data_IF_630129272802
#
_entry.id   IF_630129272802
#
_cell.length_a   1.000
_cell.length_b   1.000
_cell.length_c   1.000
_cell.angle_alpha   90.00
_cell.angle_beta   90.00
_cell.angle_gamma   90.00
#
_symmetry.space_group_name_H-M   'P 1'
#
loop_
_entity.id
_entity.type
_entity.pdbx_description
1 polymer ?
#
# COMPACT_ATOMS: atom_id res chain seq x y z
N UNK A 1 51.40 38.53 -20.82
CA UNK A 1 50.80 37.53 -19.98
C UNK A 1 49.56 38.21 -19.35
N UNK A 2 47.98 38.43 -20.03
CA UNK A 2 46.41 38.91 -19.67
C UNK A 2 45.87 37.75 -19.28
N UNK A 3 45.99 36.63 -18.63
CA UNK A 3 44.83 35.54 -18.07
C UNK A 3 44.65 34.77 -17.13
N UNK A 4 44.43 36.42 -16.42
CA UNK A 4 44.40 35.69 -15.06
C UNK A 4 42.98 36.26 -15.02
N UNK A 5 42.13 37.26 -15.48
CA UNK A 5 40.92 37.61 -14.98
C UNK A 5 39.41 36.67 -15.43
N UNK A 6 39.75 36.20 -16.30
CA UNK A 6 38.63 35.65 -16.85
C UNK A 6 38.34 34.83 -16.46
N UNK A 7 39.15 33.59 -15.57
CA UNK A 7 38.93 32.17 -14.74
C UNK A 7 38.57 32.97 -13.16
N UNK A 8 39.11 33.62 -12.50
CA UNK A 8 38.47 34.81 -10.97
C UNK A 8 36.64 34.90 -11.76
N UNK A 9 36.39 35.45 -12.85
CA UNK A 9 35.42 36.33 -12.79
C UNK A 9 34.24 35.26 -12.54
N UNK A 10 34.87 33.98 -14.00
CA UNK A 10 33.52 33.04 -13.67
C UNK A 10 33.47 31.67 -12.59
N UNK A 11 34.86 31.67 -11.95
CA UNK A 11 34.48 31.13 -10.43
C UNK A 11 33.43 32.35 -9.66
N UNK A 12 34.04 33.47 -9.49
CA UNK A 12 33.08 34.55 -8.93
C UNK A 12 31.46 34.28 -9.38
N UNK A 13 30.96 34.07 -10.68
CA UNK A 13 29.89 33.78 -10.79
C UNK A 13 29.24 32.35 -10.88
N UNK A 14 29.77 31.51 -10.14
CA UNK A 14 29.73 29.81 -10.07
C UNK A 14 29.34 30.21 -8.60
N UNK A 15 30.48 30.69 -7.97
CA UNK A 15 30.25 30.74 -6.43
C UNK A 15 28.60 31.81 -6.25
N UNK A 16 28.65 32.71 -7.00
CA UNK A 16 27.22 33.20 -7.08
C UNK A 16 25.96 32.51 -7.10
N UNK A 17 25.88 32.08 -8.06
CA UNK A 17 24.91 31.00 -9.02
C UNK A 17 24.38 30.06 -7.48
N UNK A 18 25.72 29.42 -6.73
CA UNK A 18 25.73 28.68 -5.89
C UNK A 18 24.74 28.84 -4.91
N UNK A 19 25.44 30.39 -3.92
CA UNK A 19 24.58 30.90 -3.24
C UNK A 19 23.57 31.41 -3.78
N UNK A 20 22.90 31.43 -4.60
CA UNK A 20 21.51 31.62 -4.98
C UNK A 20 20.92 30.50 -5.41
N UNK A 21 21.15 29.23 -5.60
CA UNK A 21 20.62 27.88 -5.07
C UNK A 21 20.78 27.64 -3.89
N UNK A 22 21.16 27.80 -3.03
CA UNK A 22 21.76 27.66 -1.31
C UNK A 22 20.07 28.72 -0.75
N UNK A 23 20.28 29.93 -1.33
CA UNK A 23 18.67 30.47 -0.44
C UNK A 23 17.34 30.19 -1.39
N UNK A 24 17.57 29.28 -2.60
CA UNK A 24 16.43 28.58 -2.79
C UNK A 24 15.70 27.35 -2.37
N UNK A 25 16.53 27.04 -1.35
CA UNK A 25 16.46 25.66 -0.26
C UNK A 25 15.50 25.85 1.11
N UNK A 26 14.92 27.19 0.62
CA UNK A 26 13.76 27.92 1.86
C UNK A 26 12.65 26.77 1.94
N UNK A 27 12.34 26.69 2.64
CA UNK A 27 11.26 26.01 2.82
C UNK A 27 9.87 25.76 2.25
N UNK A 28 9.52 24.74 1.54
CA UNK A 28 7.74 24.55 1.13
C UNK A 28 6.89 25.58 2.10
N UNK A 29 7.21 25.63 3.36
CA UNK A 29 6.31 25.88 4.51
C UNK A 29 5.86 27.41 3.99
N UNK A 30 7.56 28.34 3.62
CA UNK A 30 7.43 29.71 3.72
C UNK A 30 6.20 30.18 2.59
N UNK A 31 6.36 29.42 1.63
CA UNK A 31 5.44 29.51 0.47
C UNK A 31 4.23 29.09 -0.06
N UNK A 32 3.37 28.51 1.41
CA UNK A 32 2.15 27.75 1.67
C UNK A 32 1.50 29.21 2.42
N UNK A 33 0.10 30.12 1.51
CA UNK A 33 -0.73 30.77 1.91
C UNK A 33 -1.71 30.07 2.36
N UNK A 34 -2.37 30.04 3.34
CA UNK A 34 -3.89 29.75 4.28
C UNK A 34 -4.62 30.78 3.88
N UNK A 35 -5.95 30.17 3.70
CA UNK A 35 -7.26 31.04 3.45
C UNK A 35 -8.43 30.40 3.95
N UNK A 36 -9.36 31.12 4.43
CA UNK A 36 -10.72 31.02 4.94
C UNK A 36 -9.84 29.41 5.75
N UNK A 37 -9.35 29.75 6.98
CA UNK A 37 -9.31 28.77 8.21
C UNK A 37 -9.84 29.39 9.18
N UNK A 38 -10.34 28.29 10.18
CA UNK A 38 -11.04 28.29 11.57
C UNK A 38 -9.79 29.14 12.04
N UNK A 39 -9.95 30.20 13.37
CA UNK A 39 -9.42 30.86 13.69
C UNK A 39 -9.42 30.19 15.05
N UNK A 40 -7.83 30.32 16.10
CA UNK A 40 -7.92 29.96 16.62
C UNK A 40 -8.39 28.44 17.13
N UNK A 41 -8.52 27.77 15.82
CA UNK A 41 -8.42 26.85 15.79
C UNK A 41 -7.55 25.32 15.22
N UNK A 42 -7.31 24.32 15.62
CA UNK A 42 -6.24 23.41 15.03
C UNK A 42 -7.24 23.38 14.02
N UNK A 43 -6.06 23.25 12.62
CA UNK A 43 -6.12 22.64 11.39
C UNK A 43 -5.23 22.12 10.87
N UNK A 44 -5.60 21.31 10.09
CA UNK A 44 -4.55 20.59 9.21
C UNK A 44 -4.09 21.43 7.85
N UNK A 45 -2.58 21.56 8.27
CA UNK A 45 -1.47 22.12 7.58
C UNK A 45 -1.27 21.45 6.49
N UNK A 46 -0.73 19.84 6.92
CA UNK A 46 0.40 18.75 6.04
C UNK A 46 0.12 17.81 6.70
N UNK A 47 -0.25 16.84 5.38
CA UNK A 47 -0.27 15.48 5.84
C UNK A 47 1.06 14.81 5.19
N UNK A 48 1.66 14.05 5.74
CA UNK A 48 3.05 13.46 5.42
C UNK A 48 3.08 12.03 5.75
N UNK A 49 3.20 11.14 4.74
CA UNK A 49 3.43 9.24 4.99
C UNK A 49 5.29 9.46 5.17
N UNK A 50 5.79 8.27 6.25
CA UNK A 50 7.33 8.13 5.97
C UNK A 50 7.58 6.43 6.02
N UNK A 51 8.04 6.26 4.75
CA UNK A 51 8.03 4.80 5.26
C UNK A 51 9.53 4.37 5.69
N UNK A 52 9.28 3.51 6.64
CA UNK A 52 11.03 2.93 7.15
C UNK A 52 11.18 1.51 6.95
N UNK A 53 12.40 1.07 7.27
CA UNK A 53 12.88 -0.20 7.21
C UNK A 53 13.35 -0.90 5.82
N UNK A 54 13.93 -1.30 5.59
CA UNK A 54 14.79 -2.00 4.58
C UNK A 54 13.64 -3.12 3.88
N UNK A 55 13.44 -1.96 2.85
CA UNK A 55 13.14 -2.04 1.01
C UNK A 55 13.68 -1.52 0.15
N UNK A 56 13.09 -1.63 -0.80
CA UNK A 56 13.44 -1.16 -2.05
C UNK A 56 13.50 -0.07 -2.56
N UNK A 57 14.06 1.41 -2.81
CA UNK A 57 13.81 2.45 -3.09
C UNK A 57 12.39 2.80 -4.20
N UNK A 58 12.38 2.01 -4.81
CA UNK A 58 11.05 1.78 -5.60
C UNK A 58 10.10 1.56 -4.79
N UNK A 59 10.23 0.29 -4.10
CA UNK A 59 8.96 0.22 -3.42
C UNK A 59 8.34 1.25 -2.11
N UNK A 60 9.69 1.65 -1.77
CA UNK A 60 9.36 3.02 -0.84
C UNK A 60 8.77 4.12 -1.54
N UNK A 61 8.98 4.38 -2.62
CA UNK A 61 8.12 5.62 -3.77
C UNK A 61 7.31 5.34 -3.91
N UNK A 62 6.53 3.86 -4.45
CA UNK A 62 5.64 3.15 -4.58
C UNK A 62 4.38 3.17 -3.42
N UNK A 63 4.81 2.69 -2.23
CA UNK A 63 4.10 2.68 -0.70
C UNK A 63 3.61 3.88 -0.50
N UNK A 64 5.07 4.78 -0.79
CA UNK A 64 4.81 6.60 -0.42
C UNK A 64 3.20 7.08 -1.06
N UNK A 65 3.66 7.43 -2.15
CA UNK A 65 2.43 8.03 -2.97
C UNK A 65 1.28 6.69 -3.33
N UNK A 66 1.16 5.22 -2.56
CA UNK A 66 -0.45 5.13 -2.46
C UNK A 66 -0.95 5.34 -1.29
N UNK A 67 0.04 5.21 -0.01
CA UNK A 67 -0.97 5.70 0.89
C UNK A 67 -1.00 6.79 1.50
N UNK A 68 -0.73 7.90 0.35
CA UNK A 68 -1.16 9.61 0.29
C UNK A 68 -2.48 9.41 0.09
N UNK A 69 -2.68 9.01 -0.63
CA UNK A 69 -4.16 8.50 -1.24
C UNK A 69 -5.16 7.97 -0.41
N UNK A 70 -4.79 7.56 0.90
CA UNK A 70 -5.39 6.74 1.82
C UNK A 70 -5.00 7.60 3.50
N UNK A 71 -5.17 8.80 3.29
CA UNK A 71 -6.05 10.03 4.32
C UNK A 71 -7.55 10.22 4.21
N UNK A 72 -7.60 10.21 5.66
CA UNK A 72 -9.31 10.20 5.55
C UNK A 72 -9.81 11.63 5.06
N UNK A 73 -10.77 12.02 4.01
CA UNK A 73 -10.54 12.97 2.98
C UNK A 73 -10.98 14.22 4.44
N UNK A 74 -11.60 14.28 5.45
CA UNK A 74 -12.02 15.18 6.77
C UNK A 74 -10.67 15.71 7.12
N UNK A 75 -9.26 15.16 6.76
CA UNK A 75 -8.07 15.54 7.71
C UNK A 75 -7.40 15.98 6.67
N UNK A 76 -7.67 15.17 5.22
CA UNK A 76 -6.65 15.83 3.98
C UNK A 76 -6.41 17.54 3.86
N UNK A 77 -5.35 17.83 3.94
CA UNK A 77 -5.00 19.02 3.42
C UNK A 77 -4.79 19.12 1.87
N UNK A 78 -5.61 19.80 1.54
CA UNK A 78 -5.23 20.07 0.11
C UNK A 78 -4.94 21.41 -0.46
N UNK A 79 -3.53 21.01 -0.76
CA UNK A 79 -2.77 22.51 -1.46
C UNK A 79 -2.86 22.24 -3.29
N UNK A 80 -3.36 23.78 -3.11
CA UNK A 80 -3.33 23.82 -4.93
C UNK A 80 -2.47 24.78 -4.92
N UNK A 81 -1.39 24.34 -6.16
CA UNK A 81 -0.63 25.26 -6.84
C UNK A 81 -1.36 26.59 -7.91
N UNK A 82 -0.44 27.58 -7.18
CA UNK A 82 -0.71 29.46 -8.13
C UNK A 82 0.13 29.25 -8.85
N UNK A 83 1.45 29.65 -8.58
CA UNK A 83 2.21 30.48 -9.51
C UNK A 83 3.55 29.43 -9.47
N UNK A 84 4.33 29.33 -10.28
CA UNK A 84 5.48 28.05 -9.87
C UNK A 84 5.60 26.92 -8.63
N UNK A 85 6.46 28.35 -7.66
CA UNK A 85 6.48 27.77 -6.21
C UNK A 85 5.66 27.88 -5.12
N UNK A 86 4.44 28.63 -5.44
CA UNK A 86 2.95 29.11 -4.13
C UNK A 86 2.39 28.22 -4.33
N UNK A 87 1.86 27.95 -3.35
CA UNK A 87 1.02 27.04 -2.63
C UNK A 87 -0.32 27.94 -1.89
N UNK A 88 -1.71 27.39 -2.09
CA UNK A 88 -2.30 27.97 -1.33
C UNK A 88 -3.00 26.60 -0.70
N UNK A 89 -3.75 26.62 0.52
CA UNK A 89 -4.40 25.59 1.27
C UNK A 89 -5.84 26.75 1.38
N UNK A 90 -7.09 26.18 0.75
CA UNK A 90 -8.53 26.98 1.39
C UNK A 90 -9.39 26.15 1.97
N UNK A 91 -9.85 26.44 3.08
CA UNK A 91 -10.46 26.04 3.98
C UNK A 91 -9.86 24.72 4.31
N UNK A 92 -9.02 24.93 5.36
CA UNK A 92 -8.19 23.74 5.33
C UNK A 92 -9.36 23.21 6.99
N UNK A 93 -9.45 21.75 6.72
CA UNK A 93 -10.08 20.47 7.54
C UNK A 93 -9.26 20.99 9.21
N UNK A 94 -10.33 21.22 10.21
CA UNK A 94 -10.37 21.64 11.44
C UNK A 94 -9.93 19.63 11.74
N UNK A 95 -8.58 20.06 12.73
CA UNK A 95 -8.15 18.42 13.33
C UNK A 95 -8.94 18.11 14.37
N UNK A 96 -8.98 16.40 14.00
CA UNK A 96 -9.14 15.23 14.41
C UNK A 96 -8.56 14.49 14.54
N UNK A 97 -8.37 13.57 15.79
CA UNK A 97 -7.77 12.54 16.39
C UNK A 97 -8.74 11.14 15.87
N UNK A 98 -9.81 11.13 15.70
CA UNK A 98 -10.82 9.88 15.24
C UNK A 98 -10.40 10.18 13.91
N UNK A 99 -10.61 11.32 12.60
CA UNK A 99 -10.44 10.91 11.70
C UNK A 99 -8.91 10.71 11.40
N UNK A 100 -7.81 10.89 11.64
CA UNK A 100 -6.60 10.37 11.80
C UNK A 100 -6.28 8.78 12.27
N UNK A 101 -7.10 8.57 13.16
CA UNK A 101 -6.95 6.97 13.24
C UNK A 101 -7.76 6.41 12.17
N UNK A 102 -8.53 7.08 11.93
CA UNK A 102 -9.12 6.47 10.69
C UNK A 102 -8.15 5.92 9.46
N UNK A 103 -7.62 7.36 8.88
CA UNK A 103 -6.74 7.25 8.28
C UNK A 103 -5.55 5.96 8.48
N UNK A 104 -5.32 5.83 9.60
CA UNK A 104 -4.16 4.93 9.91
C UNK A 104 -4.79 3.74 9.53
N UNK A 105 -5.80 3.52 9.84
CA UNK A 105 -6.90 2.25 9.44
C UNK A 105 -7.38 1.67 8.01
N UNK A 106 -6.96 2.89 7.17
CA UNK A 106 -7.11 2.78 5.78
C UNK A 106 -5.69 1.70 5.24
N UNK A 107 -4.81 2.95 5.67
CA UNK A 107 -3.68 2.48 5.07
C UNK A 107 -2.89 0.88 5.81
N UNK A 108 -3.33 1.08 6.96
CA UNK A 108 -3.20 -0.59 7.04
C UNK A 108 -4.22 -1.40 6.38
N UNK A 109 -5.41 -1.41 5.88
CA UNK A 109 -5.89 -2.20 5.17
C UNK A 109 -5.52 -2.35 3.76
N UNK A 110 -4.75 -0.81 3.39
CA UNK A 110 -4.41 -1.17 1.96
C UNK A 110 -2.99 -2.13 2.06
N UNK A 111 -2.11 -2.06 3.05
CA UNK A 111 -0.80 -2.72 3.24
C UNK A 111 -0.80 -4.07 3.82
N UNK A 112 -2.61 -4.52 4.15
CA UNK A 112 -2.72 -5.76 4.05
C UNK A 112 -3.12 -6.04 3.02
N UNK A 113 -3.80 -5.33 1.51
CA UNK A 113 -3.83 -5.71 0.64
C UNK A 113 -3.00 -6.34 -0.62
N UNK A 114 -2.00 -5.36 -0.14
CA UNK A 114 -0.69 -5.78 -0.64
C UNK A 114 0.59 -6.34 0.08
N UNK A 115 -0.19 -7.44 0.96
CA UNK A 115 0.84 -8.76 1.41
C UNK A 115 2.01 -8.39 2.58
N UNK A 116 1.28 -6.92 2.93
CA UNK A 116 1.95 -6.21 4.13
C UNK A 116 1.56 -6.81 5.22
N UNK A 117 1.21 -7.87 5.92
CA UNK A 117 0.84 -7.92 7.27
C UNK A 117 1.13 -7.81 8.77
N UNK A 118 2.37 -7.60 8.69
CA UNK A 118 3.66 -7.87 9.38
C UNK A 118 3.88 -5.80 9.62
N UNK A 119 3.20 -5.25 8.98
CA UNK A 119 2.90 -3.49 9.13
C UNK A 119 2.80 -3.12 10.38
N UNK A 120 4.19 -1.86 10.47
CA UNK A 120 3.05 -0.67 11.84
C UNK A 120 3.35 0.46 11.51
N UNK A 121 2.22 1.19 11.93
CA UNK A 121 2.02 2.32 11.45
C UNK A 121 1.82 3.31 12.82
N UNK A 122 2.98 4.31 13.38
CA UNK A 122 2.95 5.09 13.95
C UNK A 122 2.27 6.28 13.81
N UNK A 123 1.14 7.17 14.00
CA UNK A 123 0.77 8.43 14.30
C UNK A 123 1.76 9.14 14.91
N UNK A 124 1.41 10.38 14.36
CA UNK A 124 2.26 11.51 14.97
C UNK A 124 2.03 13.08 14.86
N UNK A 125 1.41 14.06 15.40
CA UNK A 125 1.03 15.62 15.08
C UNK A 125 2.22 16.50 15.90
N UNK A 126 2.51 17.52 15.43
CA UNK A 126 3.22 18.71 15.53
C UNK A 126 2.18 19.69 15.30
N UNK A 127 2.15 20.58 16.35
CA UNK A 127 1.14 21.64 16.31
C UNK A 127 2.23 23.21 16.31
N UNK A 128 2.11 23.96 15.61
CA UNK A 128 2.72 25.43 15.92
C UNK A 128 1.85 26.79 15.39
N UNK A 129 1.77 27.37 16.20
CA UNK A 129 0.76 28.86 15.98
C UNK A 129 1.73 29.69 15.17
N UNK A 130 1.20 30.51 14.31
CA UNK A 130 1.55 31.25 13.55
C UNK A 130 0.46 32.49 13.39
N UNK A 131 0.35 33.43 14.14
CA UNK A 131 -0.56 34.47 14.17
C UNK A 131 -1.68 34.27 15.00
N UNK A 132 -2.92 33.83 14.68
CA UNK A 132 -4.11 33.50 14.88
C UNK A 132 -4.41 32.00 14.76
N UNK A 133 -3.80 31.38 13.66
CA UNK A 133 -3.63 29.64 13.09
C UNK A 133 -2.65 29.14 13.91
N UNK A 134 -3.63 28.15 14.11
CA UNK A 134 -3.08 26.97 14.60
C UNK A 134 -3.06 25.73 13.82
N UNK A 135 -1.39 25.70 13.39
CA UNK A 135 -1.03 24.39 12.09
C UNK A 135 -0.80 23.45 12.74
N UNK A 136 -1.24 22.25 12.34
CA UNK A 136 -1.15 20.88 12.77
C UNK A 136 -0.31 19.99 11.22
N UNK A 137 0.34 19.36 11.78
CA UNK A 137 1.30 18.42 10.87
C UNK A 137 1.03 17.23 11.17
N UNK A 138 0.17 16.46 10.81
CA UNK A 138 -0.01 15.29 10.59
C UNK A 138 1.19 14.21 9.86
N UNK A 139 1.56 13.42 10.88
CA UNK A 139 2.38 12.55 10.06
C UNK A 139 2.00 10.93 10.25
N UNK A 140 2.31 10.01 9.24
CA UNK A 140 2.45 8.40 9.24
C UNK A 140 3.69 8.25 9.02
N UNK A 141 4.41 7.27 10.31
CA UNK A 141 5.83 6.55 9.81
C UNK A 141 4.93 5.24 9.91
N UNK A 142 5.17 4.48 8.32
CA UNK A 142 5.23 3.20 8.32
C UNK A 142 6.47 2.41 8.66
N UNK A 143 6.44 1.09 8.74
CA UNK A 143 6.86 0.52 8.88
C UNK A 143 6.66 -0.95 8.02
N UNK A 144 6.78 -1.47 7.11
CA UNK A 144 5.98 -2.78 6.18
C UNK A 144 6.02 -3.60 6.95
N UNK A 145 7.21 -3.97 7.31
CA UNK A 145 7.44 -5.55 7.35
C UNK A 145 8.27 -6.16 6.22
N UNK A 146 8.11 -7.34 6.39
CA UNK A 146 8.25 -8.37 5.08
C UNK A 146 7.06 -8.80 4.22
N UNK A 147 7.02 -8.27 3.06
CA UNK A 147 5.87 -8.93 2.12
C UNK A 147 5.61 -10.36 2.54
N UNK A 148 4.51 -11.36 2.24
CA UNK A 148 3.94 -12.24 1.83
C UNK A 148 3.60 -12.54 0.84
N UNK A 149 5.36 -13.75 0.48
CA UNK A 149 5.03 -14.93 -0.97
C UNK A 149 4.06 -15.74 -1.41
N UNK A 150 3.84 -15.64 -2.34
CA UNK A 150 2.85 -17.10 -2.78
C UNK A 150 3.66 -18.51 -2.63
N UNK A 151 3.51 -19.11 -2.14
CA UNK A 151 4.11 -20.55 -2.28
C UNK A 151 3.41 -21.91 -3.17
N UNK A 152 2.38 -21.76 -3.25
CA UNK A 152 1.81 -22.45 -4.00
C UNK A 152 0.55 -21.84 -5.04
N UNK A 153 0.01 -22.01 -6.18
CA UNK A 153 -1.39 -21.86 -6.44
C UNK A 153 -2.18 -23.03 -7.16
N UNK A 154 -3.10 -23.31 -6.84
CA UNK A 154 -4.06 -24.56 -6.87
C UNK A 154 -5.61 -23.75 -7.55
N UNK A 155 -5.73 -24.85 -8.82
CA UNK A 155 -6.91 -24.09 -9.34
C UNK A 155 -8.15 -25.85 -8.91
N UNK A 156 -8.63 -25.20 -8.56
CA UNK A 156 -9.89 -26.57 -7.51
C UNK A 156 -10.86 -26.27 -8.36
N UNK A 157 -11.44 -26.17 -9.78
CA UNK A 157 -12.78 -25.93 -10.36
C UNK A 157 -13.73 -27.67 -10.51
N UNK A 158 -14.82 -28.04 -9.30
CA UNK A 158 -14.95 -29.37 -9.47
C UNK A 158 -15.97 -30.06 -10.54
N UNK A 159 -16.04 -28.85 -11.56
CA UNK A 159 -16.39 -28.84 -12.71
C UNK A 159 -15.28 -29.38 -13.63
N UNK A 160 -15.40 -30.07 -14.70
CA UNK A 160 -14.65 -31.00 -15.02
C UNK A 160 -14.35 -29.96 -16.52
N UNK A 161 -15.16 -29.42 -17.05
CA UNK A 161 -15.60 -28.79 -17.66
C UNK A 161 -14.36 -27.32 -18.01
N UNK A 162 -15.14 -26.51 -16.55
CA UNK A 162 -14.39 -25.57 -16.33
C UNK A 162 -12.57 -25.75 -16.23
N UNK A 163 -12.31 -27.01 -15.29
CA UNK A 163 -11.10 -27.43 -15.22
C UNK A 163 -10.01 -27.21 -16.12
N UNK A 164 -10.93 -28.24 -17.34
CA UNK A 164 -10.22 -28.71 -18.31
C UNK A 164 -9.79 -27.07 -19.69
N UNK A 165 -10.67 -26.20 -19.54
CA UNK A 165 -10.90 -24.76 -19.74
C UNK A 165 -9.94 -23.85 -19.32
N UNK A 166 -9.79 -24.50 -18.07
CA UNK A 166 -8.53 -23.64 -17.06
C UNK A 166 -7.23 -24.38 -17.35
N UNK A 167 -7.20 -25.11 -17.63
CA UNK A 167 -5.68 -25.92 -17.73
C UNK A 167 -4.98 -25.57 -19.06
N UNK A 168 -5.85 -25.67 -20.35
CA UNK A 168 -5.62 -24.82 -21.47
C UNK A 168 -5.03 -23.62 -21.35
N UNK A 169 -5.44 -22.86 -20.21
CA UNK A 169 -5.19 -21.64 -20.08
C UNK A 169 -3.99 -20.93 -19.26
N UNK A 170 -3.63 -22.13 -18.78
CA UNK A 170 -2.79 -21.48 -17.88
C UNK A 170 -1.30 -21.06 -18.15
N UNK A 171 -0.70 -20.82 -19.58
CA UNK A 171 -0.14 -20.00 -19.73
C UNK A 171 -0.01 -18.36 -19.57
N UNK A 172 -1.38 -18.28 -19.61
CA UNK A 172 -1.81 -16.68 -19.36
C UNK A 172 -2.04 -15.89 -18.01
N UNK A 173 -1.97 -17.26 -17.35
CA UNK A 173 -2.26 -17.13 -15.35
C UNK A 173 -1.34 -15.69 -14.90
N UNK A 174 -1.90 -14.98 -14.00
CA UNK A 174 -1.45 -13.67 -13.77
C UNK A 174 -0.62 -13.62 -12.43
N UNK A 175 -0.51 -14.77 -11.70
CA UNK A 175 -0.13 -14.94 -10.51
C UNK A 175 0.75 -16.44 -10.49
N UNK A 176 2.21 -16.12 -9.94
CA UNK A 176 3.36 -17.27 -9.74
C UNK A 176 3.81 -17.45 -8.33
N UNK A 177 4.02 -18.90 -8.19
CA UNK A 177 4.84 -18.81 -6.93
C UNK A 177 5.93 -17.94 -7.11
N UNK A 178 6.08 -17.80 -6.08
CA UNK A 178 7.53 -16.78 -5.54
C UNK A 178 7.00 -15.47 -5.42
N UNK A 179 6.13 -14.81 -6.49
CA UNK A 179 5.12 -13.21 -6.72
C UNK A 179 5.00 -12.86 -5.26
N UNK A 180 4.91 -11.77 -5.01
CA UNK A 180 4.24 -11.05 -3.74
C UNK A 180 2.99 -11.03 -3.97
N UNK A 181 2.64 -11.60 -2.55
CA UNK A 181 0.79 -11.30 -2.19
C UNK A 181 -0.05 -10.13 -2.66
N UNK A 182 -0.79 -10.07 -3.28
CA UNK A 182 -1.67 -8.66 -3.91
C UNK A 182 -3.02 -9.36 -4.16
N UNK A 183 -4.04 -8.91 -3.40
CA UNK A 183 -5.43 -9.10 -3.50
C UNK A 183 -5.77 -8.56 -4.77
N UNK A 184 -5.24 -7.51 -5.29
CA UNK A 184 -5.29 -6.83 -6.73
C UNK A 184 -5.22 -7.80 -8.01
N UNK A 185 -4.25 -8.45 -7.71
CA UNK A 185 -3.42 -9.80 -9.00
C UNK A 185 -4.42 -10.80 -8.33
N UNK A 186 -4.75 -11.36 -7.52
CA UNK A 186 -6.01 -11.96 -7.20
C UNK A 186 -7.09 -11.68 -7.99
N UNK A 187 -7.43 -10.71 -7.72
CA UNK A 187 -8.86 -10.04 -8.48
C UNK A 187 -8.84 -10.48 -9.63
N UNK A 188 -7.80 -9.96 -10.50
CA UNK A 188 -7.56 -10.05 -11.77
C UNK A 188 -7.04 -11.07 -12.58
N UNK A 189 -6.86 -12.19 -11.96
CA UNK A 189 -6.78 -13.06 -12.36
C UNK A 189 -8.46 -14.05 -12.67
N UNK A 190 -9.01 -13.82 -11.15
CA UNK A 190 -10.28 -14.32 -11.57
C UNK A 190 -11.29 -13.75 -12.25
N UNK A 191 -10.80 -12.24 -12.81
CA UNK A 191 -11.55 -11.41 -13.86
C UNK A 191 -11.27 -11.98 -15.33
N UNK A 192 -10.10 -12.40 -15.13
CA UNK A 192 -9.58 -13.28 -16.43
C UNK A 192 -10.02 -14.57 -16.91
N UNK A 193 -10.08 -15.37 -15.38
CA UNK A 193 -11.03 -16.52 -15.77
C UNK A 193 -12.35 -16.27 -16.41
N UNK A 194 -12.97 -15.33 -15.35
CA UNK A 194 -14.89 -14.97 -15.52
C UNK A 194 -14.73 -15.08 -17.05
N UNK A 195 -14.05 -14.15 -17.98
CA UNK A 195 -13.96 -13.79 -19.31
C UNK A 195 -13.67 -14.95 -19.91
N UNK A 196 -12.54 -15.67 -19.81
CA UNK A 196 -12.32 -17.45 -20.52
C UNK A 196 -13.51 -18.53 -20.50
N UNK A 197 -14.13 -18.40 -19.50
CA UNK A 197 -15.33 -18.89 -18.95
C UNK A 197 -16.38 -18.17 -19.89
N UNK A 198 -16.93 -17.36 -20.21
CA UNK A 198 -17.95 -16.68 -20.66
C UNK A 198 -17.68 -16.94 -22.52
N UNK A 199 -16.81 -16.94 -22.59
CA UNK A 199 -15.86 -17.04 -24.25
C UNK A 199 -15.97 -18.65 -24.39
N UNK A 200 -16.26 -19.38 -23.81
CA UNK A 200 -16.55 -20.70 -24.13
C UNK A 200 -18.13 -21.30 -23.17
N UNK A 201 -18.29 -20.29 -23.14
CA UNK A 201 -20.48 -20.57 -23.42
C UNK A 201 -20.78 -20.42 -22.04
N UNK A 202 -20.01 -20.20 -21.04
CA UNK A 202 -20.59 -20.16 -19.46
C UNK A 202 -20.74 -18.74 -19.46
N UNK A 203 -21.87 -17.88 -20.23
CA UNK A 203 -21.91 -16.69 -20.56
C UNK A 203 -22.60 -16.27 -18.75
N UNK A 204 -23.48 -17.18 -18.26
CA UNK A 204 -23.58 -16.35 -16.64
C UNK A 204 -22.89 -16.43 -15.50
N UNK A 205 -21.33 -16.75 -16.48
CA UNK A 205 -20.55 -16.97 -15.02
C UNK A 205 -19.84 -15.76 -14.39
N UNK A 206 -19.91 -15.33 -13.21
CA UNK A 206 -19.88 -14.06 -12.44
C UNK A 206 -18.68 -14.42 -11.64
N UNK A 207 -18.31 -13.54 -10.89
CA UNK A 207 -17.59 -13.57 -9.95
C UNK A 207 -18.17 -13.35 -8.80
N UNK A 208 -19.21 -14.42 -8.31
CA UNK A 208 -20.02 -14.99 -6.70
C UNK A 208 -19.46 -16.31 -7.64
N UNK A 209 -19.26 -16.97 -8.47
CA UNK A 209 -19.78 -18.21 -9.09
C UNK A 209 -17.91 -18.65 -8.81
N UNK A 210 -17.06 -17.77 -8.20
CA UNK A 210 -15.75 -18.27 -7.97
C UNK A 210 -15.14 -17.22 -7.09
N UNK A 211 -14.19 -17.95 -6.76
CA UNK A 211 -13.45 -17.41 -4.95
C UNK A 211 -11.69 -17.62 -5.42
N UNK A 212 -10.97 -17.03 -4.38
CA UNK A 212 -9.74 -17.60 -3.94
C UNK A 212 -9.25 -17.91 -2.49
N UNK A 213 -9.70 -19.00 -2.00
CA UNK A 213 -9.32 -19.63 -0.60
C UNK A 213 -7.38 -18.86 -0.47
N UNK A 214 -6.98 -18.74 0.61
CA UNK A 214 -5.92 -18.29 0.88
C UNK A 214 -5.24 -19.23 2.24
N UNK A 215 -4.67 -20.28 2.45
CA UNK A 215 -4.20 -20.81 3.14
C UNK A 215 -2.79 -20.35 3.66
N UNK A 216 -2.76 -19.89 5.30
CA UNK A 216 -1.56 -19.41 6.19
C UNK A 216 -1.13 -20.36 6.78
N UNK A 217 -1.91 -21.69 6.69
CA UNK A 217 -1.15 -22.64 7.21
C UNK A 217 -0.60 -23.88 6.54
N UNK A 218 0.82 -24.28 7.47
CA UNK A 218 1.78 -25.24 6.79
C UNK A 218 1.12 -26.56 7.10
N UNK A 219 0.72 -27.19 5.57
CA UNK A 219 -0.19 -28.33 5.79
C UNK A 219 0.99 -29.67 6.04
N UNK A 220 2.12 -29.01 5.41
CA UNK A 220 3.57 -30.21 6.47
C UNK A 220 3.48 -30.39 7.84
N UNK A 221 2.66 -29.38 8.96
CA UNK A 221 2.69 -29.79 10.05
C UNK A 221 1.28 -30.44 10.49
N UNK A 222 0.38 -30.70 9.63
CA UNK A 222 -0.81 -31.74 9.84
C UNK A 222 -0.81 -32.49 9.65
N UNK A 223 -0.01 -33.41 9.09
CA UNK A 223 0.16 -34.52 8.74
C UNK A 223 1.63 -35.59 9.59
N UNK A 224 2.01 -34.91 10.77
CA UNK A 224 2.88 -35.32 11.46
C UNK A 224 2.65 -35.52 12.84
N UNK A 225 2.68 -37.09 13.20
CA UNK A 225 2.28 -37.92 14.07
C UNK A 225 3.26 -37.70 15.18
N UNK A 226 3.11 -36.29 16.36
CA UNK A 226 4.79 -36.40 16.89
C UNK A 226 4.19 -36.25 18.59
N UNK A 227 5.05 -37.08 19.08
CA UNK A 227 4.94 -36.30 20.86
C UNK A 227 4.50 -34.56 20.73
N UNK A 228 4.05 -34.50 21.98
CA UNK A 228 3.17 -33.55 22.61
C UNK A 228 4.62 -32.30 22.48
N UNK A 229 5.99 -32.35 22.52
CA UNK A 229 7.07 -31.71 23.00
C UNK A 229 8.01 -31.17 21.73
N UNK A 230 7.84 -32.49 20.75
CA UNK A 230 8.06 -32.38 19.63
C UNK A 230 7.46 -31.24 18.89
N UNK A 231 6.20 -31.69 19.12
CA UNK A 231 5.37 -31.00 18.29
C UNK A 231 5.41 -29.53 18.53
N UNK A 232 5.57 -29.20 19.82
CA UNK A 232 5.41 -27.33 20.30
C UNK A 232 6.90 -27.21 19.88
N UNK A 233 7.58 -27.48 20.05
CA UNK A 233 9.16 -27.36 19.11
C UNK A 233 9.23 -26.88 17.65
N UNK A 234 8.48 -27.96 16.89
CA UNK A 234 8.21 -27.41 15.59
C UNK A 234 7.98 -26.23 15.31
N UNK A 235 6.49 -25.94 16.34
CA UNK A 235 5.48 -25.21 16.21
C UNK A 235 6.29 -24.08 16.30
N UNK A 236 6.97 -23.80 17.31
CA UNK A 236 7.80 -22.39 17.64
C UNK A 236 8.86 -22.30 16.24
N UNK A 237 9.65 -23.17 16.04
CA UNK A 237 10.88 -23.31 14.67
C UNK A 237 10.00 -22.73 13.32
N UNK A 238 9.01 -23.45 13.32
CA UNK A 238 8.36 -22.80 12.20
C UNK A 238 7.18 -21.87 12.17
N UNK A 239 7.44 -21.48 13.46
CA UNK A 239 6.25 -19.92 13.35
C UNK A 239 7.54 -19.06 13.33
N UNK A 240 8.57 -19.15 14.01
CA UNK A 240 9.96 -18.35 13.64
C UNK A 240 10.41 -18.05 11.82
N UNK A 241 10.36 -19.29 11.57
CA UNK A 241 10.64 -18.97 9.89
C UNK A 241 9.60 -18.66 9.11
N UNK A 242 8.46 -18.54 9.34
CA UNK A 242 7.33 -18.07 8.82
C UNK A 242 7.20 -16.40 9.43
N UNK A 243 7.73 -16.10 10.42
CA UNK A 243 8.20 -14.20 10.35
C UNK A 243 8.91 -13.94 9.40
N UNK A 244 10.16 -15.19 9.41
CA UNK A 244 11.66 -14.08 8.58
C UNK A 244 10.96 -14.72 6.97
N UNK A 245 10.10 -15.59 6.92
CA UNK A 245 9.62 -15.86 5.21
C UNK A 245 8.29 -16.23 4.95
N UNK A 246 7.38 -15.31 5.33
CA UNK A 246 6.37 -15.62 4.96
C UNK A 246 5.25 -16.22 3.91
N UNK A 247 4.91 -16.85 3.59
CA UNK A 247 4.36 -17.44 2.22
C UNK A 247 2.70 -17.94 2.88
N UNK A 248 2.41 -17.81 1.66
CA UNK A 248 0.67 -18.54 1.71
C UNK A 248 0.68 -19.22 0.04
N UNK A 249 -0.39 -20.33 0.31
CA UNK A 249 -0.75 -21.02 -0.85
C UNK A 249 -2.08 -20.60 -0.92
N UNK A 250 -2.33 -20.64 -2.38
CA UNK A 250 -3.91 -19.95 -3.27
C UNK A 250 -4.37 -20.72 -3.69
N UNK A 251 -5.79 -21.14 -3.22
CA UNK A 251 -6.38 -21.98 -4.17
C UNK A 251 -7.82 -21.40 -5.14
N UNK A 252 -7.75 -21.56 -6.26
CA UNK A 252 -8.92 -21.15 -6.86
C UNK A 252 -10.00 -22.31 -6.97
N UNK A 253 -10.96 -21.79 -6.45
CA UNK A 253 -12.41 -22.42 -6.32
C UNK A 253 -13.42 -22.10 -6.84
N UNK A 254 -14.23 -22.94 -7.55
CA UNK A 254 -15.67 -22.69 -7.59
C UNK A 254 -16.66 -22.49 -6.37
N UNK A 255 -17.50 -21.67 -6.36
CA UNK A 255 -18.33 -22.11 -5.54
C UNK A 255 -19.64 -22.80 -5.40
N UNK A 256 -20.05 -23.50 -4.67
CA UNK A 256 -20.85 -24.37 -4.60
C UNK A 256 -22.62 -23.88 -5.38
N UNK A 257 -22.92 -24.26 -5.59
CA UNK A 257 -23.78 -24.21 -6.49
C UNK A 257 -25.14 -24.16 -5.48
N UNK A 258 -25.86 -23.24 -5.05
CA UNK A 258 -27.17 -23.19 -4.14
C UNK A 258 -28.07 -23.88 -5.09
N UNK A 259 -28.00 -24.83 -4.12
CA UNK A 259 -29.16 -25.39 -5.21
C UNK A 259 -30.54 -25.18 -4.75
N UNK A 260 -31.03 -24.20 -5.35
CA UNK A 260 -32.77 -23.84 -5.12
C UNK A 260 -33.67 -24.75 -5.26
N UNK A 261 -33.47 -26.11 -5.30
CA UNK A 261 -34.72 -27.18 -5.59
C UNK A 261 -34.11 -27.63 -3.82
N UNK A 262 -33.93 -27.53 -3.32
CA UNK A 262 -33.82 -27.66 -1.58
C UNK A 262 -34.63 -26.66 -0.42
N UNK A 263 -35.17 -25.62 -1.35
CA UNK A 263 -36.00 -24.71 -0.48
C UNK A 263 -37.19 -25.31 -0.61
N UNK A 264 -38.07 -25.80 0.20
CA UNK A 264 -39.37 -26.50 0.33
C UNK A 264 -39.87 -25.57 1.89
#
# INVERSE_FOLDING_TARGET
>A
MRFTGDKVNRFLWLIGIMSLLLLVSCSEERRTSVKDYPVNTAFIYSNKVVINGAISKDEKKRLTLELDNYWDDSIRARKEQRVLFWYRIKNPPVFDTVNLSRSRNYMNAYLNSQGYYYSTIKDSTRMDSVGDQVRVYALMNVTPGKNITIDSIDYQLEDSSLQAITMQRMKGKLIKKGDNYSKQIINEELDRLIKIYRNNGYYKFTKEDIFAEVDSSDIRLMNITLSPFKQAELIAATTKKRLENPQWDISIKKRPTYDSSKLI
#
